data_IF_013455813270
#
_entry.id   IF_013455813270
#
_cell.length_a   1.000
_cell.length_b   1.000
_cell.length_c   1.000
_cell.angle_alpha   90.00
_cell.angle_beta   90.00
_cell.angle_gamma   90.00
#
_symmetry.space_group_name_H-M   'P 1'
#
loop_
_entity.id
_entity.type
_entity.pdbx_description
1 polymer ?
#
# COMPACT_ATOMS: atom_id res chain seq x y z
N UNK A 1 -0.39 -53.36 5.47
CA UNK A 1 -1.83 -53.00 5.28
C UNK A 1 -2.37 -52.25 6.11
N UNK A 2 -1.21 -51.01 6.67
CA UNK A 2 -2.46 -50.20 8.15
C UNK A 2 -3.60 -50.11 7.78
N UNK A 3 -4.57 -49.99 8.97
CA UNK A 3 -5.80 -50.48 9.34
C UNK A 3 -6.58 -49.25 8.95
N UNK A 4 -5.83 -47.90 8.38
CA UNK A 4 -6.60 -46.77 7.98
C UNK A 4 -6.83 -47.21 6.58
N UNK A 5 -6.52 -47.99 5.04
CA UNK A 5 -6.24 -48.63 4.32
C UNK A 5 -7.86 -48.71 3.70
N UNK A 6 -8.37 -49.50 5.00
CA UNK A 6 -10.01 -50.13 4.92
C UNK A 6 -10.64 -48.88 4.75
N UNK A 7 -10.53 -47.47 5.54
CA UNK A 7 -11.38 -47.01 6.50
C UNK A 7 -11.79 -45.68 5.03
N UNK A 8 -13.01 -45.05 5.30
CA UNK A 8 -13.25 -44.21 4.46
C UNK A 8 -12.77 -42.24 5.06
N UNK A 9 -12.74 -41.78 3.61
CA UNK A 9 -12.30 -40.19 3.71
C UNK A 9 -12.69 -39.99 5.52
N UNK A 10 -13.68 -39.77 5.67
CA UNK A 10 -14.81 -39.21 6.55
C UNK A 10 -14.83 -40.16 7.89
N UNK A 11 -14.48 -41.22 8.17
CA UNK A 11 -13.52 -41.58 9.70
C UNK A 11 -12.22 -41.11 9.60
N UNK A 12 -11.51 -41.09 8.52
CA UNK A 12 -10.22 -40.50 8.62
C UNK A 12 -10.16 -39.21 9.35
N UNK A 13 -11.01 -38.50 8.88
CA UNK A 13 -10.68 -37.05 9.31
C UNK A 13 -11.40 -37.14 10.61
N UNK A 14 -12.56 -37.66 11.40
CA UNK A 14 -12.78 -37.56 12.46
C UNK A 14 -12.07 -38.51 13.54
N UNK A 15 -11.11 -39.30 12.77
CA UNK A 15 -9.60 -39.81 13.85
C UNK A 15 -8.87 -38.39 13.96
N UNK A 16 -8.50 -37.92 12.88
CA UNK A 16 -7.39 -36.46 13.22
C UNK A 16 -8.29 -35.26 13.60
N UNK A 17 -9.52 -35.43 13.57
CA UNK A 17 -9.87 -34.82 14.86
C UNK A 17 -10.08 -34.70 16.12
N UNK A 18 -10.31 -36.24 16.88
CA UNK A 18 -10.13 -37.25 18.07
C UNK A 18 -8.45 -36.92 18.56
N UNK A 19 -7.51 -36.38 17.30
CA UNK A 19 -6.33 -36.38 17.90
C UNK A 19 -5.82 -35.21 17.64
N UNK A 20 -6.65 -34.28 17.65
CA UNK A 20 -6.59 -32.81 17.83
C UNK A 20 -4.94 -32.32 16.75
N UNK A 21 -5.43 -33.29 15.49
CA UNK A 21 -4.06 -33.21 14.33
C UNK A 21 -4.98 -32.73 13.42
N UNK A 22 -4.19 -31.14 13.07
CA UNK A 22 -4.84 -30.30 11.55
C UNK A 22 -5.17 -30.65 10.62
N UNK A 23 -6.18 -30.80 9.81
CA UNK A 23 -6.63 -31.26 8.91
C UNK A 23 -6.10 -30.23 7.17
N UNK A 24 -5.76 -29.39 7.90
CA UNK A 24 -5.20 -28.42 6.76
C UNK A 24 -4.59 -28.86 5.81
N UNK A 25 -4.64 -28.78 4.57
CA UNK A 25 -3.73 -28.93 3.20
C UNK A 25 -4.08 -30.21 2.57
N UNK A 26 -4.48 -31.45 3.80
CA UNK A 26 -4.51 -32.64 3.51
C UNK A 26 -5.78 -33.35 2.48
N UNK A 27 -5.83 -33.05 1.23
CA UNK A 27 -6.79 -32.94 -0.16
C UNK A 27 -6.88 -34.76 -0.06
N UNK A 28 -5.83 -35.59 -0.43
CA UNK A 28 -5.71 -36.92 -0.49
C UNK A 28 -6.11 -37.53 0.46
N UNK A 29 -6.41 -38.78 0.49
CA UNK A 29 -6.67 -40.16 1.64
C UNK A 29 -5.35 -40.35 1.93
N UNK A 30 -4.36 -40.78 0.76
CA UNK A 30 -3.13 -41.36 1.37
C UNK A 30 -2.39 -40.16 2.34
N UNK A 31 -2.64 -38.88 1.79
CA UNK A 31 -2.04 -37.85 2.85
C UNK A 31 -2.39 -37.94 4.57
N UNK A 32 -3.66 -38.02 4.39
CA UNK A 32 -4.35 -38.50 5.78
C UNK A 32 -3.79 -39.42 6.37
N UNK A 33 -3.96 -40.40 5.51
CA UNK A 33 -3.08 -41.59 6.37
C UNK A 33 -1.64 -42.16 6.54
N UNK A 34 -0.89 -40.97 6.10
CA UNK A 34 0.22 -40.56 6.17
C UNK A 34 0.63 -40.38 7.72
N UNK A 35 -0.25 -39.21 7.86
CA UNK A 35 -0.10 -37.98 8.56
C UNK A 35 -0.73 -38.76 10.11
N UNK A 36 -1.34 -39.97 9.94
CA UNK A 36 -1.91 -40.78 11.26
C UNK A 36 -0.81 -41.45 11.27
N UNK A 37 -0.58 -42.13 10.25
CA UNK A 37 0.26 -42.97 11.16
C UNK A 37 1.72 -42.66 11.49
N UNK A 38 2.46 -40.94 11.16
CA UNK A 38 3.44 -40.33 11.36
C UNK A 38 2.59 -39.61 12.80
N UNK A 39 2.18 -39.57 13.13
CA UNK A 39 1.51 -39.16 14.88
C UNK A 39 1.60 -40.42 15.75
N UNK A 40 0.94 -41.65 14.98
CA UNK A 40 1.21 -43.05 15.64
C UNK A 40 2.74 -43.68 16.23
N UNK A 41 3.48 -43.23 14.88
CA UNK A 41 4.81 -43.58 14.92
C UNK A 41 6.17 -42.03 16.08
N UNK A 42 5.28 -41.42 16.65
CA UNK A 42 5.63 -40.26 17.05
C UNK A 42 5.12 -40.31 18.66
N UNK A 43 3.90 -40.51 18.49
CA UNK A 43 3.39 -41.14 20.17
C UNK A 43 4.07 -42.93 20.89
N UNK A 44 4.44 -43.26 19.54
CA UNK A 44 5.03 -45.01 19.68
C UNK A 44 6.20 -44.96 20.67
N UNK A 45 7.25 -43.51 20.75
CA UNK A 45 8.39 -43.17 20.88
C UNK A 45 8.36 -42.70 22.13
N UNK A 46 7.41 -41.82 22.39
CA UNK A 46 7.42 -41.08 23.98
C UNK A 46 6.45 -42.42 25.05
N UNK A 47 6.73 -43.88 24.62
CA UNK A 47 5.95 -44.63 25.66
C UNK A 47 7.44 -45.44 26.20
N UNK A 48 8.26 -44.90 25.62
CA UNK A 48 10.04 -45.78 26.17
C UNK A 48 10.81 -45.00 26.83
N UNK A 49 10.38 -44.07 27.51
CA UNK A 49 11.22 -43.24 28.37
C UNK A 49 10.26 -42.37 29.77
N UNK A 50 9.69 -43.45 30.60
CA UNK A 50 9.25 -43.11 31.47
C UNK A 50 10.15 -43.72 32.47
N UNK A 51 10.68 -43.49 32.80
CA UNK A 51 11.65 -44.02 34.31
C UNK A 51 13.56 -43.24 34.17
N UNK A 52 13.09 -41.89 34.70
CA UNK A 52 13.92 -42.05 36.46
C UNK A 52 13.82 -40.29 36.64
N UNK A 53 13.86 -40.37 37.94
CA UNK A 53 13.41 -39.42 38.77
C UNK A 53 14.43 -38.08 38.83
N UNK A 54 13.57 -36.48 39.73
CA UNK A 54 13.96 -36.04 40.21
C UNK A 54 15.52 -35.73 40.54
N UNK A 55 15.34 -34.09 41.12
CA UNK A 55 16.38 -33.49 41.70
C UNK A 55 17.57 -32.35 41.00
N UNK A 56 17.21 -31.06 41.12
CA UNK A 56 18.00 -29.91 41.86
C UNK A 56 18.81 -28.87 41.48
N UNK A 57 18.53 -27.87 41.71
CA UNK A 57 19.20 -26.79 41.64
C UNK A 57 20.43 -25.60 41.07
N UNK A 58 19.96 -25.01 40.46
CA UNK A 58 20.49 -23.47 40.90
C UNK A 58 21.67 -22.76 40.41
N UNK A 59 21.88 -21.63 40.25
CA UNK A 59 23.12 -20.30 40.10
C UNK A 59 23.30 -19.61 39.01
N UNK A 60 23.30 -18.34 39.10
CA UNK A 60 23.53 -17.32 37.73
C UNK A 60 24.91 -16.79 38.30
N UNK A 61 25.93 -16.36 36.94
CA UNK A 61 26.53 -14.82 37.36
C UNK A 61 27.32 -15.21 36.08
N UNK A 62 27.19 -13.42 35.44
CA UNK A 62 28.65 -12.71 34.90
C UNK A 62 28.65 -12.57 33.33
N UNK A 63 28.19 -11.98 32.65
CA UNK A 63 28.71 -10.60 32.00
C UNK A 63 30.33 -11.06 30.98
N UNK A 64 29.86 -10.64 29.61
CA UNK A 64 31.06 -10.03 29.15
C UNK A 64 30.31 -9.47 27.52
N UNK A 65 30.69 -8.40 27.34
CA UNK A 65 30.30 -7.61 25.71
C UNK A 65 31.63 -7.91 24.90
N UNK A 66 31.72 -8.12 23.70
CA UNK A 66 32.52 -7.19 23.01
C UNK A 66 32.34 -7.58 21.66
N UNK A 67 32.66 -6.28 20.79
CA UNK A 67 32.08 -6.09 19.15
C UNK A 67 32.92 -6.62 18.40
N UNK A 68 32.87 -6.78 16.95
CA UNK A 68 33.77 -6.36 15.88
C UNK A 68 33.21 -7.48 14.62
N UNK A 69 32.69 -7.14 13.73
CA UNK A 69 33.22 -6.92 12.24
C UNK A 69 33.78 -8.19 11.58
N UNK A 70 32.97 -7.93 10.36
CA UNK A 70 33.15 -8.05 8.92
C UNK A 70 33.74 -9.80 7.80
N UNK A 71 32.55 -9.04 6.66
CA UNK A 71 33.11 -9.86 5.25
C UNK A 71 32.18 -10.73 4.91
N UNK A 72 31.47 -10.39 3.36
CA UNK A 72 31.22 -10.34 2.91
C UNK A 72 31.59 -12.36 2.27
N UNK A 73 30.81 -13.21 2.12
CA UNK A 73 31.06 -14.35 0.70
C UNK A 73 29.82 -14.32 -0.02
N UNK A 74 29.99 -13.95 -1.13
CA UNK A 74 28.92 -14.53 -2.54
C UNK A 74 29.23 -15.29 -2.73
N UNK A 75 28.17 -16.61 -3.31
CA UNK A 75 28.11 -17.72 -4.00
C UNK A 75 26.56 -17.78 -4.96
N UNK A 76 26.47 -18.82 -5.85
CA UNK A 76 25.96 -18.04 -7.53
C UNK A 76 24.90 -19.16 -7.71
N UNK A 77 23.51 -17.99 -8.44
CA UNK A 77 22.29 -18.64 -9.45
C UNK A 77 22.73 -18.70 -10.83
N UNK A 78 23.61 -19.65 -10.76
CA UNK A 78 23.86 -19.93 -12.69
C UNK A 78 21.93 -21.09 -12.94
N UNK A 79 21.52 -20.43 -13.71
CA UNK A 79 21.01 -20.96 -14.72
C UNK A 79 20.82 -20.57 -16.04
N UNK A 80 21.37 -20.72 -17.21
CA UNK A 80 21.04 -20.41 -18.43
C UNK A 80 19.58 -21.52 -18.92
N UNK A 81 18.81 -20.49 -20.18
CA UNK A 81 18.26 -21.09 -20.79
C UNK A 81 17.95 -20.34 -22.30
N UNK A 82 17.83 -20.55 -22.66
CA UNK A 82 18.24 -20.80 -24.35
C UNK A 82 16.84 -20.40 -24.83
N UNK A 83 17.50 -19.51 -26.11
CA UNK A 83 16.53 -18.95 -27.45
C UNK A 83 16.09 -20.03 -28.13
N UNK A 84 14.60 -19.93 -28.53
CA UNK A 84 14.42 -20.44 -29.76
C UNK A 84 12.79 -20.08 -29.91
N UNK A 85 12.49 -19.78 -31.08
CA UNK A 85 11.20 -19.16 -31.74
C UNK A 85 10.02 -19.16 -31.72
N UNK A 86 8.90 -18.48 -31.70
CA UNK A 86 7.79 -18.94 -32.85
C UNK A 86 7.19 -17.22 -33.11
N UNK A 87 6.82 -17.21 -34.38
CA UNK A 87 5.70 -16.48 -35.14
C UNK A 87 4.87 -15.76 -34.75
N UNK A 88 5.11 -14.62 -34.50
CA UNK A 88 4.05 -13.49 -35.82
C UNK A 88 2.48 -13.71 -35.29
N UNK A 89 2.11 -12.30 -34.89
CA UNK A 89 0.67 -12.54 -35.04
C UNK A 89 0.83 -10.88 -35.77
N UNK A 90 0.43 -10.18 -36.99
CA UNK A 90 0.24 -8.86 -37.34
C UNK A 90 -0.56 -8.26 -36.54
N UNK A 91 -0.32 -7.12 -35.91
CA UNK A 91 -1.53 -5.96 -35.75
C UNK A 91 -0.87 -4.43 -36.51
N UNK A 92 -2.04 -3.85 -37.29
CA UNK A 92 -1.93 -3.23 -38.29
C UNK A 92 -1.77 -1.61 -37.81
N UNK A 93 -0.80 -0.82 -38.46
CA UNK A 93 -0.65 -0.30 -38.10
C UNK A 93 -1.30 1.38 -38.51
N UNK A 94 -2.23 1.83 -37.45
CA UNK A 94 -2.67 2.87 -37.28
C UNK A 94 -1.10 4.60 -37.56
N UNK A 95 -1.61 5.24 -38.60
CA UNK A 95 -0.30 6.38 -38.43
C UNK A 95 -0.85 7.50 -37.40
N UNK A 96 -0.46 7.80 -36.34
CA UNK A 96 -0.51 9.57 -36.36
C UNK A 96 0.85 10.22 -36.53
N UNK A 97 1.19 10.54 -37.83
CA UNK A 97 2.03 11.48 -37.67
C UNK A 97 1.94 13.01 -37.30
N UNK A 98 2.75 13.68 -36.33
CA UNK A 98 4.43 13.97 -36.02
C UNK A 98 4.37 15.25 -35.61
N UNK A 99 5.08 15.18 -34.91
CA UNK A 99 6.37 16.96 -35.04
C UNK A 99 6.92 16.99 -33.58
N UNK A 100 8.52 16.11 -33.85
CA UNK A 100 9.19 16.72 -33.06
C UNK A 100 10.27 17.67 -33.53
N UNK A 101 10.51 18.57 -32.82
CA UNK A 101 11.45 19.47 -33.18
C UNK A 101 11.54 20.60 -32.19
N UNK A 102 12.80 20.09 -30.81
CA UNK A 102 12.54 21.33 -29.90
C UNK A 102 13.71 20.82 -29.23
N UNK A 103 15.11 20.86 -29.31
CA UNK A 103 16.46 20.50 -28.27
C UNK A 103 16.02 21.71 -27.29
N UNK A 104 15.23 21.14 -25.82
CA UNK A 104 15.44 21.49 -24.89
C UNK A 104 15.11 19.58 -23.72
N UNK A 105 15.87 20.08 -22.69
CA UNK A 105 15.81 18.80 -21.67
C UNK A 105 14.60 18.45 -21.85
N UNK A 106 14.10 17.50 -22.51
CA UNK A 106 12.55 16.14 -22.46
C UNK A 106 12.10 17.15 -20.78
N UNK A 107 10.66 17.97 -20.81
CA UNK A 107 10.05 18.69 -20.18
C UNK A 107 9.61 17.29 -19.97
N UNK A 108 9.42 16.66 -18.46
CA UNK A 108 8.57 15.42 -18.65
C UNK A 108 7.16 16.42 -17.76
N UNK A 109 6.45 15.42 -19.10
CA UNK A 109 4.97 16.55 -19.15
C UNK A 109 4.20 15.28 -18.23
N UNK A 110 3.38 15.87 -17.61
CA UNK A 110 2.25 15.31 -16.96
C UNK A 110 1.45 14.08 -17.41
N UNK A 111 1.68 13.66 -18.08
CA UNK A 111 1.06 12.44 -19.19
C UNK A 111 2.23 11.26 -18.76
N UNK A 112 3.38 11.38 -18.53
CA UNK A 112 4.49 10.77 -18.06
C UNK A 112 4.06 9.81 -16.62
N UNK A 113 3.13 10.43 -15.83
CA UNK A 113 3.72 9.94 -14.64
C UNK A 113 1.51 9.52 -14.32
N UNK A 114 0.77 9.80 -14.79
CA UNK A 114 -0.59 9.50 -15.77
C UNK A 114 -0.57 8.23 -15.56
N UNK A 115 -1.63 7.33 -15.28
CA UNK A 115 -1.84 5.69 -15.40
C UNK A 115 -3.41 5.87 -15.66
N UNK A 116 -3.65 4.83 -16.65
CA UNK A 116 -5.03 4.10 -16.19
C UNK A 116 -4.97 3.06 -15.42
N UNK A 117 -5.73 2.56 -14.56
CA UNK A 117 -6.01 1.21 -13.99
C UNK A 117 -7.10 0.93 -14.43
N UNK A 118 -6.90 -0.56 -14.86
CA UNK A 118 -7.48 -1.93 -15.19
C UNK A 118 -9.20 -1.58 -14.28
N UNK A 119 -10.14 -0.72 -14.56
CA UNK A 119 -11.48 -0.61 -14.15
C UNK A 119 -12.23 -1.59 -13.88
N UNK A 120 -11.85 -3.12 -14.40
CA UNK A 120 -12.27 -4.04 -14.77
C UNK A 120 -12.36 -5.37 -13.42
N UNK A 121 -10.83 -4.59 -12.90
CA UNK A 121 -10.23 -5.53 -11.80
C UNK A 121 -11.02 -4.26 -10.05
N UNK A 122 -11.74 -3.04 -10.47
CA UNK A 122 -12.07 -2.77 -9.49
C UNK A 122 -13.40 -3.32 -8.69
N UNK A 123 -13.63 -3.01 -7.56
CA UNK A 123 -14.66 -3.63 -7.03
C UNK A 123 -16.30 -3.39 -7.68
N UNK A 124 -15.72 -1.91 -7.77
CA UNK A 124 -16.88 -1.25 -8.82
C UNK A 124 -16.29 -0.68 -10.23
N UNK A 125 -16.56 -0.51 -11.23
CA UNK A 125 -15.79 -0.28 -12.41
C UNK A 125 -16.70 0.88 -12.91
N UNK A 126 -17.51 1.28 -12.50
CA UNK A 126 -18.38 2.64 -12.54
C UNK A 126 -17.44 3.76 -12.21
N UNK A 127 -17.50 5.24 -13.23
CA UNK A 127 -16.07 6.10 -12.91
C UNK A 127 -16.54 6.62 -11.74
N UNK A 128 -15.83 7.27 -10.57
CA UNK A 128 -16.18 8.16 -9.69
C UNK A 128 -16.33 9.33 -9.97
N UNK A 129 -17.71 9.90 -9.75
CA UNK A 129 -17.84 11.21 -9.90
C UNK A 129 -16.82 12.45 -9.24
N UNK A 130 -16.87 13.44 -10.36
CA UNK A 130 -15.71 14.27 -10.04
C UNK A 130 -14.59 14.42 -10.71
N UNK A 131 -13.87 12.82 -11.08
CA UNK A 131 -13.08 12.67 -11.38
C UNK A 131 -13.04 13.50 -13.02
N UNK A 132 -11.69 14.37 -13.59
CA UNK A 132 -11.57 15.03 -14.71
C UNK A 132 -10.53 14.29 -14.98
N UNK A 133 -9.72 14.54 -14.14
CA UNK A 133 -8.29 14.07 -14.67
C UNK A 133 -8.08 12.64 -14.50
N UNK A 134 -7.13 12.08 -15.07
CA UNK A 134 -6.10 10.56 -14.65
C UNK A 134 -5.52 10.86 -13.61
N UNK A 135 -5.62 9.63 -12.62
CA UNK A 135 -4.77 9.55 -11.60
C UNK A 135 -3.02 9.35 -11.77
N UNK A 136 -2.28 10.06 -10.87
CA UNK A 136 -0.88 10.09 -10.55
C UNK A 136 0.04 9.99 -10.06
N UNK A 137 1.11 8.77 -10.45
CA UNK A 137 1.97 8.38 -8.94
C UNK A 137 2.27 9.54 -8.27
N UNK A 138 2.50 9.42 -6.46
CA UNK A 138 2.85 9.99 -5.82
C UNK A 138 4.30 9.83 -5.69
N UNK A 139 5.38 10.15 -4.74
CA UNK A 139 6.29 10.17 -4.62
C UNK A 139 6.44 8.83 -3.70
N UNK A 140 5.60 7.87 -2.77
CA UNK A 140 5.25 6.81 -2.05
C UNK A 140 5.08 5.40 -4.08
N UNK A 141 4.11 6.24 -4.38
CA UNK A 141 3.58 5.11 -5.21
C UNK A 141 4.29 5.13 -6.38
N UNK A 142 4.97 5.61 -6.77
CA UNK A 142 5.84 6.16 -8.16
C UNK A 142 7.33 5.14 -7.96
N UNK A 143 6.90 4.20 -9.36
CA UNK A 143 8.60 3.18 -9.81
C UNK A 143 9.94 3.55 -9.25
N UNK A 144 10.42 2.79 -8.73
CA UNK A 144 11.82 3.27 -8.43
C UNK A 144 12.63 3.95 -9.41
N UNK A 145 12.30 3.18 -11.01
CA UNK A 145 12.90 3.49 -12.10
C UNK A 145 12.49 4.90 -12.96
N UNK A 146 11.21 5.14 -12.35
CA UNK A 146 10.68 6.47 -13.27
C UNK A 146 11.36 7.50 -11.54
N UNK A 147 11.24 7.38 -10.58
CA UNK A 147 11.21 8.03 -9.23
C UNK A 147 13.13 8.37 -9.71
N UNK A 148 14.24 7.29 -9.96
CA UNK A 148 15.59 7.88 -10.38
C UNK A 148 15.40 8.95 -11.49
N UNK A 149 15.13 8.62 -12.69
CA UNK A 149 14.66 9.89 -13.75
C UNK A 149 14.13 11.03 -13.48
N UNK A 150 13.44 10.80 -12.43
CA UNK A 150 12.97 12.61 -11.76
C UNK A 150 14.22 12.82 -10.93
N UNK A 151 14.66 12.32 -10.12
CA UNK A 151 15.96 13.13 -8.96
C UNK A 151 17.18 13.31 -9.65
N UNK A 152 17.63 13.10 -10.72
CA UNK A 152 18.80 13.02 -12.23
C UNK A 152 18.40 14.31 -12.87
N UNK A 153 16.84 14.65 -13.12
CA UNK A 153 16.56 15.67 -14.08
C UNK A 153 16.07 17.19 -13.53
N UNK A 154 15.31 16.86 -12.14
CA UNK A 154 14.34 18.33 -11.36
C UNK A 154 15.41 18.39 -10.46
N UNK A 155 17.00 18.35 -9.91
CA UNK A 155 17.66 18.61 -8.53
C UNK A 155 17.87 20.35 -8.41
N UNK A 156 17.22 21.02 -7.60
CA UNK A 156 17.44 22.33 -7.42
C UNK A 156 18.46 22.50 -6.70
N UNK A 157 19.39 23.34 -7.45
CA UNK A 157 20.65 23.59 -6.86
C UNK A 157 20.13 24.84 -5.75
N UNK A 158 21.01 24.04 -4.66
CA UNK A 158 20.88 25.09 -3.26
C UNK A 158 21.78 26.26 -3.09
N UNK A 159 21.57 27.11 -2.71
CA UNK A 159 22.46 28.50 -2.62
C UNK A 159 24.06 27.36 -1.86
N UNK A 160 25.36 28.18 -2.54
CA UNK A 160 26.39 27.83 -1.62
C UNK A 160 26.48 28.47 -0.56
N UNK A 161 25.92 29.61 -0.41
CA UNK A 161 25.85 30.29 0.71
C UNK A 161 24.36 29.77 1.68
N UNK A 162 24.61 30.07 2.86
CA UNK A 162 23.29 29.99 3.90
C UNK A 162 21.84 30.75 3.43
N UNK A 163 21.34 30.39 3.59
CA UNK A 163 19.93 30.96 2.88
C UNK A 163 19.36 31.50 3.91
N UNK A 164 18.72 32.60 3.97
CA UNK A 164 17.77 33.52 4.47
C UNK A 164 16.61 32.72 4.83
N UNK A 165 15.52 32.92 5.88
CA UNK A 165 14.30 31.80 5.98
C UNK A 165 13.24 32.35 4.78
N UNK A 166 12.98 33.03 4.39
CA UNK A 166 12.24 33.89 3.01
C UNK A 166 13.16 32.97 1.92
N UNK A 167 14.01 33.21 1.34
CA UNK A 167 15.04 32.43 0.29
C UNK A 167 14.39 30.74 1.14
N UNK A 168 14.60 29.97 2.03
CA UNK A 168 14.20 29.07 2.05
C UNK A 168 12.91 28.78 1.56
N UNK A 169 11.68 29.49 1.73
CA UNK A 169 10.73 29.01 1.76
C UNK A 169 10.53 29.02 0.03
N UNK A 170 11.59 30.01 -0.45
CA UNK A 170 10.93 30.68 -2.01
C UNK A 170 11.79 29.17 -2.52
N UNK A 171 12.59 28.45 -2.18
CA UNK A 171 13.44 27.45 -2.55
C UNK A 171 12.38 26.29 -2.40
N UNK A 172 12.29 26.19 -1.60
CA UNK A 172 10.70 24.94 -1.47
C UNK A 172 9.86 25.24 -1.97
N UNK A 173 9.09 26.32 -2.43
CA UNK A 173 7.77 26.16 -3.72
C UNK A 173 8.52 25.85 -4.72
N UNK A 174 9.38 26.73 -5.02
CA UNK A 174 10.38 26.34 -6.62
C UNK A 174 10.33 25.00 -6.78
N UNK A 175 10.82 24.10 -5.92
CA UNK A 175 11.33 22.92 -5.70
C UNK A 175 9.98 21.90 -5.90
N UNK A 176 8.83 22.45 -5.30
CA UNK A 176 7.37 21.78 -4.97
C UNK A 176 7.03 21.57 -6.73
N UNK A 177 7.29 23.00 -7.20
CA UNK A 177 6.78 23.14 -8.00
C UNK A 177 7.37 22.61 -10.20
N UNK A 178 8.72 22.40 -9.71
CA UNK A 178 9.62 21.65 -10.78
C UNK A 178 9.72 20.10 -10.51
N UNK A 179 9.41 19.39 -9.33
CA UNK A 179 9.16 17.93 -9.07
C UNK A 179 7.62 17.46 -9.06
N UNK A 180 7.56 17.29 -10.66
CA UNK A 180 5.73 17.13 -10.95
C UNK A 180 5.73 15.59 -10.02
N UNK A 181 5.83 14.90 -8.87
CA UNK A 181 5.94 14.16 -8.00
C UNK A 181 5.40 14.59 -6.35
N UNK A 182 5.96 15.92 -6.87
CA UNK A 182 5.59 16.74 -5.22
C UNK A 182 4.16 16.60 -5.10
N UNK A 183 3.77 16.30 -3.58
CA UNK A 183 2.12 16.01 -3.58
C UNK A 183 1.63 18.02 -3.19
N UNK A 184 2.50 19.14 -2.75
CA UNK A 184 2.45 20.27 -2.71
C UNK A 184 2.49 20.71 -4.16
N UNK A 185 2.81 20.59 -5.30
CA UNK A 185 2.91 21.03 -6.79
C UNK A 185 1.47 21.53 -7.02
N UNK A 186 0.46 21.10 -6.73
CA UNK A 186 -0.78 21.70 -7.26
C UNK A 186 -1.41 22.60 -6.71
N UNK A 187 -1.28 23.08 -5.36
CA UNK A 187 -1.53 23.61 -4.61
C UNK A 187 -0.32 25.15 -4.60
N UNK A 188 1.01 24.76 -4.83
CA UNK A 188 1.60 25.71 -4.98
C UNK A 188 1.68 26.19 -6.13
N UNK A 189 1.02 25.36 -7.96
CA UNK A 189 0.70 25.91 -8.77
C UNK A 189 -0.89 27.16 -8.67
N UNK A 190 -1.40 26.06 -7.60
CA UNK A 190 -3.24 26.95 -8.09
C UNK A 190 -2.66 28.42 -6.85
N UNK A 191 -2.06 28.25 -5.93
CA UNK A 191 -1.50 29.51 -5.17
C UNK A 191 -1.11 30.33 -6.01
N UNK A 192 -0.38 30.49 -6.77
CA UNK A 192 0.48 31.19 -8.22
C UNK A 192 -0.73 31.68 -9.07
N UNK A 193 -1.52 30.75 -9.34
CA UNK A 193 -2.33 31.10 -10.32
C UNK A 193 -3.65 32.50 -9.78
N UNK A 194 -3.66 31.98 -8.73
CA UNK A 194 -4.96 32.71 -7.70
C UNK A 194 -6.16 32.56 -8.08
N UNK A 195 -7.59 32.87 -7.58
CA UNK A 195 -8.75 32.84 -7.57
C UNK A 195 -9.48 32.77 -8.80
N UNK A 196 -8.35 33.71 -9.53
CA UNK A 196 -8.95 33.78 -11.28
C UNK A 196 -8.06 32.75 -12.48
N UNK A 197 -7.35 31.92 -11.44
CA UNK A 197 -6.63 31.18 -12.48
C UNK A 197 -7.52 30.02 -12.87
N UNK A 198 -6.88 29.68 -14.10
CA UNK A 198 -7.56 27.81 -14.52
C UNK A 198 -7.07 27.20 -13.31
N UNK A 199 -8.67 25.73 -13.73
CA UNK A 199 -8.57 25.39 -12.50
C UNK A 199 -7.27 24.35 -12.37
N UNK A 200 -6.87 24.18 -11.22
CA UNK A 200 -5.89 22.67 -10.29
C UNK A 200 -6.64 21.33 -10.41
N UNK A 201 -5.92 20.54 -10.51
CA UNK A 201 -6.50 19.07 -10.09
C UNK A 201 -4.87 18.42 -9.00
N UNK A 202 -6.18 17.73 -8.13
CA UNK A 202 -5.23 16.76 -7.37
C UNK A 202 -4.36 15.97 -7.92
N UNK A 203 -3.40 15.07 -7.37
CA UNK A 203 -2.86 13.79 -7.64
C UNK A 203 -4.25 13.33 -8.02
N UNK A 204 -5.03 12.68 -7.88
CA UNK A 204 -6.30 11.64 -7.76
C UNK A 204 -6.94 11.90 -9.37
N UNK A 205 -6.98 13.31 -9.86
CA UNK A 205 -7.87 14.02 -10.48
C UNK A 205 -8.67 14.85 -10.60
N UNK A 206 -9.18 15.04 -9.14
CA UNK A 206 -9.79 15.65 -9.10
C UNK A 206 -9.77 17.00 -8.74
N UNK A 207 -10.97 18.30 -9.06
CA UNK A 207 -10.56 19.88 -9.07
C UNK A 207 -10.36 20.22 -7.81
N UNK A 208 -9.45 21.03 -7.42
CA UNK A 208 -9.08 21.44 -5.99
C UNK A 208 -9.78 23.00 -6.00
N UNK A 209 -10.45 23.01 -4.87
CA UNK A 209 -10.99 24.39 -4.73
C UNK A 209 -10.51 25.37 -3.73
N UNK A 210 -10.24 26.35 -4.28
CA UNK A 210 -9.24 27.51 -4.75
C UNK A 210 -9.80 28.03 -3.14
N UNK A 211 -11.22 28.03 -2.52
CA UNK A 211 -11.40 29.09 -1.58
C UNK A 211 -11.34 28.02 -0.33
N UNK A 212 -12.10 26.85 -0.33
CA UNK A 212 -11.49 26.25 0.97
C UNK A 212 -9.73 25.92 1.13
N UNK A 213 -8.69 26.02 0.13
CA UNK A 213 -7.15 25.74 0.25
C UNK A 213 -7.32 27.07 1.18
N UNK A 214 -7.48 28.40 0.43
CA UNK A 214 -6.96 29.27 1.39
C UNK A 214 -7.46 29.75 2.53
N UNK A 215 -9.12 29.54 2.20
CA UNK A 215 -10.15 29.97 3.50
C UNK A 215 -9.32 28.78 5.40
N UNK A 216 -8.38 27.90 4.38
CA UNK A 216 -7.90 26.64 5.26
C UNK A 216 -6.37 27.86 6.04
N UNK A 217 -6.05 28.50 5.32
CA UNK A 217 -4.39 28.41 5.73
C UNK A 217 -4.84 29.52 7.13
N UNK A 218 -3.80 29.25 8.19
CA UNK A 218 -3.14 29.98 8.93
C UNK A 218 -3.77 31.62 9.43
N UNK A 219 -5.21 31.50 9.71
CA UNK A 219 -5.39 32.35 11.18
C UNK A 219 -4.21 31.99 12.67
N UNK A 220 -3.77 33.53 12.81
CA UNK A 220 -2.38 32.76 14.38
C UNK A 220 -3.06 32.31 15.27
N UNK A 221 -3.50 31.17 15.62
CA UNK A 221 -3.87 30.69 16.87
C UNK A 221 -3.40 30.01 17.83
N UNK A 222 -3.96 30.38 19.09
CA UNK A 222 -2.39 29.55 20.24
C UNK A 222 -3.30 28.17 20.11
N UNK A 223 -1.74 27.60 20.41
CA UNK A 223 -1.47 26.47 20.97
C UNK A 223 -2.81 25.53 20.99
N UNK A 224 -3.42 25.63 22.14
CA UNK A 224 -4.54 25.24 23.05
C UNK A 224 -5.52 25.32 21.53
N UNK A 225 -6.20 26.74 21.16
CA UNK A 225 -7.01 26.09 20.08
C UNK A 225 -6.59 25.54 19.06
N UNK A 226 -5.49 25.23 18.79
CA UNK A 226 -5.14 24.40 17.76
C UNK A 226 -5.49 22.95 17.81
N UNK A 227 -4.85 22.19 19.37
CA UNK A 227 -5.48 21.08 19.90
C UNK A 227 -7.25 21.19 20.08
N UNK A 228 -7.55 21.75 20.29
CA UNK A 228 -9.41 21.65 20.50
C UNK A 228 -9.57 21.66 19.49
N UNK A 229 -9.64 23.02 18.23
CA UNK A 229 -9.59 22.26 16.74
C UNK A 229 -9.14 21.15 16.13
N UNK A 230 -8.23 20.60 16.78
CA UNK A 230 -7.91 19.01 16.21
C UNK A 230 -8.85 18.43 16.89
N UNK A 231 -8.92 17.98 17.91
CA UNK A 231 -9.96 17.32 18.76
C UNK A 231 -11.27 17.39 18.43
N UNK A 232 -12.10 18.66 18.23
CA UNK A 232 -13.05 18.89 17.56
C UNK A 232 -13.38 18.05 16.01
N UNK A 233 -11.95 18.38 15.37
CA UNK A 233 -12.21 17.57 14.28
C UNK A 233 -12.34 16.14 14.01
N UNK A 234 -11.60 15.90 14.91
CA UNK A 234 -11.56 14.23 14.99
C UNK A 234 -12.80 13.60 15.97
N UNK A 235 -13.00 14.38 16.40
CA UNK A 235 -14.76 13.85 17.31
C UNK A 235 -16.18 14.24 16.29
N UNK A 236 -15.83 14.75 15.06
CA UNK A 236 -16.63 15.03 14.04
C UNK A 236 -16.66 13.67 13.07
N UNK A 237 -15.03 13.74 12.75
CA UNK A 237 -14.79 12.49 11.80
C UNK A 237 -15.15 10.94 12.01
N UNK A 238 -15.11 11.07 13.60
CA UNK A 238 -15.57 9.85 14.29
C UNK A 238 -16.73 9.47 14.33
N UNK A 239 -17.65 11.05 14.27
CA UNK A 239 -18.64 10.25 15.12
C UNK A 239 -19.38 10.57 13.14
N UNK A 240 -18.85 10.94 12.04
CA UNK A 240 -19.44 10.92 10.62
C UNK A 240 -19.39 9.28 10.41
N UNK A 241 -18.19 8.86 11.19
CA UNK A 241 -18.12 7.62 10.45
C UNK A 241 -18.93 6.59 11.29
N UNK A 242 -19.13 6.58 11.91
CA UNK A 242 -20.16 6.02 13.20
C UNK A 242 -21.31 6.31 12.60
N UNK A 243 -21.99 7.12 12.15
CA UNK A 243 -22.92 7.35 11.34
C UNK A 243 -23.16 6.87 9.92
N UNK A 244 -22.05 6.65 9.44
CA UNK A 244 -22.19 5.92 8.04
C UNK A 244 -22.22 3.99 8.32
N UNK A 245 -21.39 3.84 9.10
CA UNK A 245 -21.34 2.70 9.41
C UNK A 245 -22.28 2.41 10.00
N UNK A 246 -23.26 2.30 11.03
CA UNK A 246 -24.45 2.05 11.37
C UNK A 246 -26.06 2.50 10.22
N UNK A 247 -25.25 3.29 9.42
CA UNK A 247 -26.94 3.10 8.05
C UNK A 247 -25.73 1.81 7.10
N UNK A 248 -25.03 1.63 6.81
CA UNK A 248 -24.39 0.90 5.61
C UNK A 248 -23.90 -0.66 6.15
N UNK A 249 -23.66 -0.88 7.49
CA UNK A 249 -23.67 -2.20 8.01
C UNK A 249 -24.72 -2.67 9.16
N UNK A 250 -24.90 -3.96 8.97
CA UNK A 250 -25.62 -4.55 10.59
C UNK A 250 -24.40 -4.26 11.79
N UNK A 251 -25.39 -4.22 12.89
CA UNK A 251 -24.71 -4.20 14.05
C UNK A 251 -23.59 -5.04 14.11
N UNK A 252 -23.39 -6.72 13.96
CA UNK A 252 -22.57 -7.30 14.38
C UNK A 252 -21.73 -7.16 13.29
N UNK A 253 -21.65 -6.67 12.61
CA UNK A 253 -20.71 -6.89 11.27
C UNK A 253 -19.90 -5.04 11.27
N UNK A 254 -20.22 -4.57 12.34
CA UNK A 254 -19.12 -3.31 12.30
C UNK A 254 -17.80 -3.20 12.43
N UNK A 255 -17.34 -2.56 11.53
CA UNK A 255 -15.75 -2.32 11.06
C UNK A 255 -15.41 -1.66 12.32
N UNK A 256 -16.14 -0.97 13.69
CA UNK A 256 -15.17 0.06 14.08
C UNK A 256 -13.87 0.04 14.92
N UNK A 257 -13.27 -1.17 15.21
CA UNK A 257 -11.95 -1.48 15.53
C UNK A 257 -11.20 -2.44 14.43
N UNK A 258 -11.69 -2.33 13.39
CA UNK A 258 -10.83 -3.08 12.12
C UNK A 258 -9.29 -1.65 12.02
N UNK A 259 -8.10 -2.25 12.16
CA UNK A 259 -6.89 -1.55 11.49
C UNK A 259 -7.48 -1.06 9.77
N UNK A 260 -8.19 -1.74 9.39
CA UNK A 260 -8.45 -1.20 8.14
C UNK A 260 -9.99 -0.22 8.20
N UNK A 261 -10.55 -0.02 8.68
CA UNK A 261 -11.63 1.05 8.67
C UNK A 261 -11.58 1.91 8.31
N UNK A 262 -10.23 2.72 7.84
CA UNK A 262 -10.45 4.15 7.05
C UNK A 262 -10.65 3.76 5.71
N UNK A 263 -10.03 2.43 5.31
CA UNK A 263 -10.08 2.29 3.93
C UNK A 263 -11.34 1.43 3.47
N UNK A 264 -12.36 0.98 4.50
CA UNK A 264 -13.66 0.68 4.40
C UNK A 264 -14.56 2.12 4.29
N UNK A 265 -14.38 3.17 5.12
CA UNK A 265 -15.17 4.26 4.70
C UNK A 265 -15.10 4.85 3.77
N UNK A 266 -13.65 4.69 3.04
CA UNK A 266 -13.28 5.16 1.38
C UNK A 266 -14.09 4.59 0.44
N UNK A 267 -14.42 3.19 0.60
CA UNK A 267 -15.15 2.81 -0.31
C UNK A 267 -16.45 3.05 -0.40
N UNK A 268 -17.20 3.12 1.35
CA UNK A 268 -18.31 3.49 1.36
C UNK A 268 -18.63 4.63 0.44
N UNK A 269 -18.02 5.70 1.26
CA UNK A 269 -17.94 7.14 0.12
C UNK A 269 -17.72 7.48 -1.08
N UNK A 270 -17.37 6.21 -2.00
CA UNK A 270 -17.08 5.79 -2.84
C UNK A 270 -18.66 5.85 -3.93
N UNK A 271 -18.81 4.36 -3.13
CA UNK A 271 -20.35 3.74 -3.50
C UNK A 271 -21.16 5.08 -3.53
N UNK A 272 -21.77 5.59 -2.08
CA UNK A 272 -22.73 6.71 -1.99
C UNK A 272 -22.28 8.20 -3.15
N UNK A 273 -21.21 8.23 -3.32
CA UNK A 273 -20.46 8.60 -4.54
C UNK A 273 -21.60 8.64 -5.69
N UNK A 274 -20.91 7.45 -6.03
CA UNK A 274 -21.47 6.93 -7.55
C UNK A 274 -22.84 6.58 -7.82
N UNK A 275 -23.58 5.99 -6.55
CA UNK A 275 -25.28 6.11 -6.65
C UNK A 275 -26.04 7.39 -6.36
N UNK A 276 -25.74 8.32 -6.32
CA UNK A 276 -26.21 9.73 -6.43
C UNK A 276 -25.73 10.56 -7.61
N UNK A 277 -24.11 10.31 -8.26
CA UNK A 277 -23.71 10.94 -9.20
C UNK A 277 -22.99 12.10 -8.54
N UNK A 278 -22.86 12.94 -7.22
CA UNK A 278 -21.99 13.72 -6.91
C UNK A 278 -20.65 13.11 -6.09
N UNK A 279 -19.40 13.97 -6.28
CA UNK A 279 -18.90 13.77 -5.71
C UNK A 279 -19.04 14.05 -4.11
N UNK A 280 -18.01 12.92 -3.24
CA UNK A 280 -18.23 13.36 -1.84
C UNK A 280 -17.69 14.58 -1.56
#
# INVERSE_FOLDING_TARGET
MSEYEKETVVELRQELKQREIPSTGLTRKQQIIEKLEENDAERGQDKSEAAIDEEDEDEESSSEELDLEDEDSIVPSKRAAEHTESAHVKRTKTKHTGKTTGTGKPRLTTPDIEFDYDRSQLRDPRPTPGRIKRPRYDDLSCPDDLKAKFKTKFEVRKPDTPSDASQEYELYDNEALMNPLSPLREETLMELKGPGGSPTYDTAGFEIDHHKLVDGTNQPMTKHEMISNMDKSIEKDEKEKKEMFELFFLPDEHPEDDPLGHEIENFVKDQVSKDIGVPW
#
